data_IF_880633519251
#
_entry.id   IF_880633519251
#
_cell.length_a   1.000
_cell.length_b   1.000
_cell.length_c   1.000
_cell.angle_alpha   90.00
_cell.angle_beta   90.00
_cell.angle_gamma   90.00
#
_symmetry.space_group_name_H-M   'P 1'
#
loop_
_entity.id
_entity.type
_entity.pdbx_description
1 polymer ?
#
# COMPACT_ATOMS: atom_id res chain seq x y z
N UNK A 1 30.49 -28.48 -8.72
CA UNK A 1 29.04 -27.58 -9.38
C UNK A 1 29.11 -26.37 -8.05
N UNK A 2 29.21 -24.78 -8.65
CA UNK A 2 28.98 -23.46 -6.99
C UNK A 2 27.77 -23.88 -6.62
N UNK A 3 28.32 -23.30 -5.31
CA UNK A 3 27.06 -23.27 -4.39
C UNK A 3 26.05 -22.46 -4.93
N UNK A 4 25.55 -21.52 -5.58
CA UNK A 4 25.30 -20.77 -6.31
C UNK A 4 23.97 -21.44 -6.94
N UNK A 5 24.73 -22.52 -7.91
CA UNK A 5 23.95 -23.42 -8.64
C UNK A 5 23.36 -24.04 -8.14
N UNK A 6 23.78 -24.68 -6.97
CA UNK A 6 22.76 -25.97 -6.28
C UNK A 6 21.64 -25.15 -5.49
N UNK A 7 21.75 -24.01 -5.12
CA UNK A 7 20.84 -23.01 -4.61
C UNK A 7 19.57 -22.14 -5.65
N UNK A 8 19.91 -22.29 -7.10
CA UNK A 8 19.34 -22.02 -7.72
C UNK A 8 18.20 -23.22 -8.35
N UNK A 9 18.82 -24.31 -8.74
CA UNK A 9 18.07 -25.31 -9.14
C UNK A 9 17.08 -25.81 -8.06
N UNK A 10 17.39 -25.76 -6.49
CA UNK A 10 16.60 -26.06 -5.14
C UNK A 10 15.80 -24.99 -5.08
N UNK A 11 15.71 -23.69 -5.84
CA UNK A 11 14.59 -22.93 -5.96
C UNK A 11 13.40 -22.82 -6.76
N UNK A 12 14.44 -23.65 -8.23
CA UNK A 12 13.49 -23.89 -9.59
C UNK A 12 12.70 -25.07 -9.11
N UNK A 13 13.26 -26.25 -8.28
CA UNK A 13 12.16 -27.24 -8.19
C UNK A 13 11.14 -26.64 -6.51
N UNK A 14 11.29 -25.92 -5.96
CA UNK A 14 10.23 -25.30 -4.91
C UNK A 14 9.18 -24.59 -5.52
N UNK A 15 9.47 -23.90 -6.56
CA UNK A 15 9.05 -23.10 -7.38
C UNK A 15 8.26 -23.75 -8.23
N UNK A 16 8.35 -24.75 -8.66
CA UNK A 16 7.27 -25.89 -9.78
C UNK A 16 6.32 -26.53 -8.78
N UNK A 17 6.74 -27.06 -7.62
CA UNK A 17 6.04 -27.64 -6.56
C UNK A 17 4.86 -26.29 -5.80
N UNK A 18 5.03 -25.33 -5.58
CA UNK A 18 4.13 -24.13 -5.19
C UNK A 18 3.27 -24.09 -6.56
N UNK A 19 3.69 -24.01 -8.00
CA UNK A 19 3.19 -23.22 -8.65
C UNK A 19 1.98 -24.86 -9.48
N UNK A 20 2.34 -25.65 -9.15
CA UNK A 20 1.48 -26.49 -9.12
C UNK A 20 0.07 -26.94 -8.13
N UNK A 21 0.70 -26.79 -6.76
CA UNK A 21 -0.55 -26.17 -5.98
C UNK A 21 -1.50 -25.03 -6.41
N UNK A 22 -0.92 -24.45 -6.77
CA UNK A 22 -1.75 -22.73 -7.30
C UNK A 22 -2.47 -22.84 -8.48
N UNK A 23 -1.60 -24.09 -9.07
CA UNK A 23 -2.85 -24.45 -10.45
C UNK A 23 -4.30 -25.21 -9.45
N UNK A 24 -3.78 -26.69 -9.46
CA UNK A 24 -4.91 -26.86 -7.80
C UNK A 24 -5.95 -26.60 -7.38
N UNK A 25 -5.65 -24.92 -7.19
CA UNK A 25 -6.39 -23.99 -6.24
C UNK A 25 -6.95 -22.98 -7.45
N UNK A 26 -6.95 -23.39 -8.80
CA UNK A 26 -7.50 -22.44 -9.95
C UNK A 26 -6.78 -21.37 -10.22
N UNK A 27 -5.40 -21.37 -10.43
CA UNK A 27 -4.84 -20.43 -10.45
C UNK A 27 -3.74 -20.33 -11.88
N UNK A 28 -4.04 -19.70 -12.88
CA UNK A 28 -3.02 -19.96 -13.98
C UNK A 28 -1.65 -19.22 -14.18
N UNK A 29 -0.56 -19.91 -14.65
CA UNK A 29 0.31 -19.30 -14.34
C UNK A 29 0.08 -18.57 -15.86
N UNK A 30 1.38 -17.50 -15.24
CA UNK A 30 1.80 -16.34 -16.46
C UNK A 30 3.08 -15.92 -16.04
N UNK A 31 3.55 -15.79 -17.53
CA UNK A 31 4.87 -15.38 -17.29
C UNK A 31 5.44 -13.87 -17.90
N UNK A 32 5.63 -12.87 -17.02
CA UNK A 32 5.94 -11.63 -16.58
C UNK A 32 7.43 -10.79 -17.27
N UNK A 33 7.27 -9.66 -18.08
CA UNK A 33 8.35 -9.00 -18.16
C UNK A 33 9.18 -8.41 -17.26
N UNK A 34 10.18 -8.93 -17.55
CA UNK A 34 11.19 -8.41 -16.76
C UNK A 34 11.21 -6.35 -16.57
N UNK A 35 11.29 -6.12 -17.54
CA UNK A 35 11.25 -4.39 -18.22
C UNK A 35 9.98 -3.65 -17.94
N UNK A 36 9.65 -2.69 -17.29
CA UNK A 36 8.94 -1.85 -17.33
C UNK A 36 8.68 -0.88 -17.96
N UNK A 37 7.50 0.08 -18.26
CA UNK A 37 7.85 0.98 -18.48
C UNK A 37 7.82 1.87 -16.91
N UNK A 38 8.69 2.82 -17.13
CA UNK A 38 8.97 3.95 -16.01
C UNK A 38 7.82 4.66 -15.34
N UNK A 39 7.44 5.04 -16.56
CA UNK A 39 6.19 6.35 -16.95
C UNK A 39 4.81 5.73 -15.99
N UNK A 40 4.39 4.30 -16.61
CA UNK A 40 3.52 3.33 -15.82
C UNK A 40 3.45 3.18 -14.59
N UNK A 41 4.89 3.23 -14.03
CA UNK A 41 5.09 3.36 -12.29
C UNK A 41 5.48 4.19 -11.44
N UNK A 42 5.40 5.48 -12.39
CA UNK A 42 6.07 6.99 -11.88
C UNK A 42 4.95 7.92 -11.77
N UNK A 43 3.82 7.77 -12.80
CA UNK A 43 2.83 9.20 -12.97
C UNK A 43 2.11 8.44 -12.02
N UNK A 44 1.51 7.15 -11.67
CA UNK A 44 0.11 6.17 -11.29
C UNK A 44 1.05 5.90 -9.90
N UNK A 45 1.93 5.70 -9.50
CA UNK A 45 2.26 4.66 -8.37
C UNK A 45 2.87 5.72 -7.44
N UNK A 46 2.90 6.88 -7.92
CA UNK A 46 3.93 7.91 -7.20
C UNK A 46 5.41 7.76 -7.56
N UNK A 47 5.89 9.11 -6.81
CA UNK A 47 7.77 9.09 -7.17
C UNK A 47 8.24 8.02 -5.62
N UNK A 48 7.56 7.53 -4.93
CA UNK A 48 8.45 6.79 -3.86
C UNK A 48 8.69 5.79 -4.25
N UNK A 49 7.69 4.62 -5.68
CA UNK A 49 8.50 4.17 -6.26
C UNK A 49 9.51 4.06 -7.16
N UNK A 50 9.50 5.30 -7.66
CA UNK A 50 10.84 5.61 -8.58
C UNK A 50 12.04 5.69 -7.77
N UNK A 51 12.24 5.68 -6.03
CA UNK A 51 13.34 5.60 -5.48
C UNK A 51 13.75 4.28 -5.09
N UNK A 52 12.79 3.23 -5.26
CA UNK A 52 13.19 1.75 -5.17
C UNK A 52 13.41 0.63 -6.38
N UNK A 53 13.07 1.40 -7.63
CA UNK A 53 12.90 0.62 -8.88
C UNK A 53 14.29 1.27 -9.74
N UNK A 54 15.34 0.07 -9.94
CA UNK A 54 16.12 0.53 -10.97
C UNK A 54 16.04 0.67 -12.18
N UNK A 55 15.86 2.10 -12.55
CA UNK A 55 15.73 2.98 -13.69
C UNK A 55 16.94 3.00 -14.71
N UNK A 56 16.34 2.92 -16.31
CA UNK A 56 18.00 3.13 -16.85
C UNK A 56 16.96 3.49 -18.15
N UNK A 57 17.72 4.11 -18.96
CA UNK A 57 17.15 4.79 -20.81
C UNK A 57 17.54 3.53 -21.70
N UNK A 58 16.88 3.54 -22.40
CA UNK A 58 16.77 2.41 -23.83
C UNK A 58 17.60 3.67 -24.62
N UNK A 59 17.73 2.67 -26.19
CA UNK A 59 18.41 3.21 -27.17
C UNK A 59 17.38 4.40 -27.52
N UNK A 60 16.60 4.46 -27.73
CA UNK A 60 15.72 5.65 -28.05
C UNK A 60 15.51 7.03 -26.92
N UNK A 61 15.87 6.73 -25.71
CA UNK A 61 16.03 7.59 -24.76
C UNK A 61 14.84 7.25 -23.72
N UNK A 62 14.03 5.93 -24.19
CA UNK A 62 12.52 6.38 -23.04
C UNK A 62 13.02 5.25 -21.94
N UNK A 63 13.15 6.16 -20.92
CA UNK A 63 13.20 5.63 -19.25
C UNK A 63 12.13 3.99 -19.25
N UNK A 64 12.99 3.36 -18.90
CA UNK A 64 12.94 1.88 -18.64
C UNK A 64 13.26 1.24 -17.02
N UNK A 65 12.78 0.66 -16.43
CA UNK A 65 12.73 0.16 -15.07
C UNK A 65 12.95 -1.72 -15.03
N UNK A 66 13.30 -2.17 -14.38
CA UNK A 66 13.36 -3.35 -13.73
C UNK A 66 12.18 -3.66 -12.96
N UNK A 67 11.57 -4.61 -12.98
CA UNK A 67 10.48 -4.64 -12.28
C UNK A 67 10.63 -4.86 -10.83
N UNK A 68 9.71 -3.95 -9.77
CA UNK A 68 10.50 -3.90 -8.46
C UNK A 68 10.00 -5.01 -7.72
N UNK A 69 8.50 -5.38 -8.41
CA UNK A 69 7.61 -6.61 -7.94
C UNK A 69 6.67 -7.16 -8.62
N UNK A 70 6.12 -8.44 -8.64
CA UNK A 70 5.46 -9.17 -9.92
C UNK A 70 3.97 -8.92 -9.65
N UNK A 71 3.48 -8.32 -8.70
CA UNK A 71 2.01 -7.55 -8.59
C UNK A 71 1.58 -6.72 -9.42
N UNK A 72 2.76 -5.51 -9.52
CA UNK A 72 2.80 -4.83 -10.46
C UNK A 72 3.19 -4.60 -12.17
N UNK A 73 3.75 -6.06 -12.40
CA UNK A 73 3.90 -5.94 -13.63
C UNK A 73 2.39 -7.68 -13.66
N UNK A 74 1.94 -8.12 -12.37
CA UNK A 74 0.52 -8.79 -13.06
C UNK A 74 -0.79 -7.73 -13.03
N UNK A 75 -0.78 -6.68 -12.75
CA UNK A 75 -1.48 -5.60 -13.02
C UNK A 75 -1.45 -5.30 -14.34
N UNK A 76 -0.16 -4.44 -14.92
CA UNK A 76 -0.34 -4.35 -15.87
C UNK A 76 -0.33 -5.45 -16.94
N UNK A 77 0.37 -6.40 -17.19
CA UNK A 77 -0.28 -7.60 -18.14
C UNK A 77 -1.82 -7.68 -18.02
N UNK A 78 -2.44 -7.82 -17.39
CA UNK A 78 -3.76 -7.84 -16.68
C UNK A 78 -4.80 -7.02 -17.83
N UNK A 79 -4.35 -5.23 -17.25
CA UNK A 79 -4.76 -4.37 -18.46
C UNK A 79 -4.10 -4.47 -19.56
N UNK A 80 -3.47 -5.01 -20.10
CA UNK A 80 -2.94 -4.93 -21.32
C UNK A 80 -3.57 -6.11 -22.62
N UNK A 81 -3.70 -7.45 -21.66
CA UNK A 81 -4.65 -8.10 -22.46
C UNK A 81 -6.22 -8.47 -22.48
N UNK A 82 -6.44 -6.64 -21.83
CA UNK A 82 -8.00 -6.64 -22.03
C UNK A 82 -8.88 -7.42 -21.69
N UNK A 83 -8.69 -8.43 -20.34
CA UNK A 83 -9.50 -9.48 -20.14
C UNK A 83 -10.34 -8.91 -19.37
N UNK A 84 -11.45 -9.70 -19.87
CA UNK A 84 -13.09 -9.05 -18.69
C UNK A 84 -13.21 -10.51 -17.93
N UNK A 85 -13.70 -10.30 -17.19
CA UNK A 85 -14.14 -11.32 -15.78
C UNK A 85 -13.02 -11.38 -14.66
N UNK A 86 -13.03 -12.07 -13.98
CA UNK A 86 -11.76 -12.45 -13.16
C UNK A 86 -10.97 -13.17 -13.44
N UNK A 87 -9.83 -12.68 -13.12
CA UNK A 87 -8.12 -12.88 -13.36
C UNK A 87 -8.42 -13.69 -12.18
N UNK A 88 -7.51 -15.50 -11.89
CA UNK A 88 -6.86 -16.06 -11.29
C UNK A 88 -5.40 -16.16 -11.91
N UNK A 89 -4.44 -15.21 -11.43
CA UNK A 89 -2.95 -15.85 -11.89
C UNK A 89 -2.16 -15.90 -10.96
N UNK A 90 -1.32 -16.92 -11.20
CA UNK A 90 0.27 -17.17 -10.19
C UNK A 90 1.37 -16.91 -11.26
N UNK A 91 2.31 -16.58 -10.62
CA UNK A 91 3.55 -16.30 -11.08
C UNK A 91 5.18 -16.72 -10.21
N UNK A 92 6.11 -16.74 -10.54
CA UNK A 92 7.06 -17.15 -10.38
C UNK A 92 8.14 -15.94 -11.16
N UNK A 93 9.08 -15.49 -10.49
CA UNK A 93 10.70 -14.85 -11.40
C UNK A 93 11.26 -13.65 -10.30
N UNK A 94 12.12 -13.20 -10.67
CA UNK A 94 12.91 -12.42 -9.86
C UNK A 94 12.54 -10.75 -9.44
N UNK A 95 12.45 -10.11 -8.78
CA UNK A 95 11.90 -8.67 -8.61
C UNK A 95 13.65 -7.91 -8.10
N UNK A 96 13.63 -6.57 -8.28
CA UNK A 96 14.86 -5.59 -8.82
C UNK A 96 14.30 -4.72 -7.69
N UNK A 97 15.19 -4.48 -6.60
CA UNK A 97 14.58 -3.31 -5.77
C UNK A 97 16.02 -2.35 -5.24
N UNK A 98 15.72 -1.69 -4.85
CA UNK A 98 17.13 -0.38 -4.78
C UNK A 98 16.56 -0.60 -3.23
N UNK A 99 17.89 -0.54 -2.02
CA UNK A 99 17.65 -0.69 -1.10
C UNK A 99 17.57 1.28 -0.69
N UNK A 100 17.82 1.67 0.89
CA UNK A 100 18.04 3.09 1.32
C UNK A 100 19.05 3.71 0.55
N UNK A 101 20.31 2.33 0.63
CA UNK A 101 21.64 3.02 0.58
C UNK A 101 21.83 2.90 -1.19
N UNK A 102 20.88 2.69 -1.71
CA UNK A 102 21.07 2.47 -3.06
C UNK A 102 21.28 1.09 -3.75
N UNK A 103 21.80 -0.21 -2.91
CA UNK A 103 21.77 -1.36 -3.60
C UNK A 103 21.38 -1.42 -4.04
N UNK A 104 21.58 -2.34 -5.13
CA UNK A 104 20.65 -3.73 -5.62
C UNK A 104 20.11 -4.94 -4.97
N UNK A 105 19.10 -4.73 -4.81
CA UNK A 105 18.95 -6.38 -3.90
C UNK A 105 17.93 -7.47 -5.31
N UNK A 106 18.33 -8.17 -5.86
CA UNK A 106 17.52 -9.15 -6.41
C UNK A 106 16.93 -10.42 -5.32
N UNK A 107 15.80 -10.57 -5.81
CA UNK A 107 15.44 -11.49 -4.87
C UNK A 107 14.00 -12.58 -5.36
N UNK A 108 13.66 -13.77 -5.79
CA UNK A 108 12.77 -14.61 -5.68
C UNK A 108 11.51 -14.57 -5.59
N UNK A 109 10.78 -13.78 -6.31
CA UNK A 109 9.30 -13.91 -5.60
C UNK A 109 8.07 -15.35 -6.46
N UNK A 110 7.55 -15.77 -5.85
CA UNK A 110 6.49 -16.61 -6.27
C UNK A 110 5.05 -15.88 -5.35
N UNK A 111 3.79 -15.66 -6.33
CA UNK A 111 3.05 -15.17 -5.87
C UNK A 111 1.60 -15.70 -6.23
N UNK A 112 0.27 -15.23 -6.41
CA UNK A 112 -1.08 -15.21 -6.63
C UNK A 112 -1.66 -14.46 -6.16
N UNK A 113 -2.70 -13.94 -7.61
CA UNK A 113 -3.68 -12.54 -7.55
C UNK A 113 -5.04 -13.02 -7.96
N UNK A 114 -5.85 -12.33 -7.09
CA UNK A 114 -7.38 -12.31 -8.12
C UNK A 114 -7.48 -11.24 -8.34
N UNK A 115 -8.01 -10.95 -9.55
CA UNK A 115 -8.72 -9.55 -10.05
C UNK A 115 -9.52 -9.35 -10.45
N UNK A 116 -10.72 -8.74 -10.01
CA UNK A 116 -12.24 -8.53 -10.82
C UNK A 116 -13.32 -9.78 -10.24
N UNK A 117 -12.67 -9.63 -8.73
CA UNK A 117 -13.46 -10.88 -8.10
C UNK A 117 -14.73 -10.44 -7.81
N UNK A 118 -15.62 -10.84 -7.60
CA UNK A 118 -17.41 -10.24 -7.17
C UNK A 118 -17.16 -10.68 -5.33
N UNK A 119 -16.19 -11.77 -5.27
CA UNK A 119 -16.48 -12.21 -3.62
C UNK A 119 -14.91 -11.81 -3.45
N UNK A 120 -15.08 -12.25 -1.53
CA UNK A 120 -14.08 -11.71 -0.64
C UNK A 120 -13.00 -12.94 -0.76
N UNK A 121 -11.79 -12.31 -1.69
CA UNK A 121 -11.07 -13.57 -1.86
C UNK A 121 -9.49 -13.59 -1.06
N UNK A 122 -9.93 -12.74 0.51
CA UNK A 122 -8.50 -12.58 1.38
C UNK A 122 -8.19 -14.14 2.10
N UNK A 123 -9.03 -14.83 2.07
CA UNK A 123 -9.20 -16.22 2.77
C UNK A 123 -8.22 -16.91 1.72
N UNK A 124 -9.21 -17.35 0.31
CA UNK A 124 -8.73 -17.55 -0.69
C UNK A 124 -7.31 -17.78 -0.63
N UNK A 125 -6.58 -16.55 -0.94
CA UNK A 125 -5.09 -16.38 -0.92
C UNK A 125 -4.79 -16.27 -0.16
N UNK A 126 -4.74 -16.07 1.42
CA UNK A 126 -4.07 -16.32 2.78
C UNK A 126 -4.30 -17.62 2.81
N UNK A 127 -5.17 -18.70 2.72
CA UNK A 127 -4.82 -19.52 3.11
C UNK A 127 -4.16 -20.49 2.01
N UNK A 128 -3.72 -19.97 0.61
CA UNK A 128 -2.99 -20.59 -0.56
C UNK A 128 -1.65 -20.48 -0.38
N UNK A 129 -1.37 -19.12 0.32
CA UNK A 129 0.18 -18.71 0.80
C UNK A 129 0.72 -19.82 2.33
N UNK A 130 -0.88 -19.79 3.13
CA UNK A 130 -0.14 -20.46 4.50
C UNK A 130 -0.04 -22.11 3.89
N UNK A 131 -0.74 -22.57 2.79
CA UNK A 131 -0.46 -23.94 2.44
C UNK A 131 0.58 -24.70 2.25
N UNK A 132 1.99 -23.31 1.47
CA UNK A 132 3.15 -23.48 1.41
C UNK A 132 4.00 -23.15 2.71
N UNK A 133 3.86 -22.90 3.11
CA UNK A 133 4.10 -22.06 4.25
C UNK A 133 4.47 -23.14 5.66
N UNK A 134 2.82 -23.59 5.91
CA UNK A 134 2.39 -24.58 6.85
C UNK A 134 3.55 -25.07 7.91
N UNK A 135 4.26 -26.25 7.08
CA UNK A 135 5.24 -26.71 7.41
C UNK A 135 6.76 -25.86 8.35
N UNK A 136 6.02 -24.61 8.54
CA UNK A 136 7.62 -24.08 8.90
C UNK A 136 6.52 -23.92 10.41
N UNK A 137 7.88 -24.24 11.69
CA UNK A 137 7.24 -23.97 12.90
C UNK A 137 7.28 -22.64 13.54
N UNK A 138 6.35 -22.04 14.54
CA UNK A 138 6.27 -20.86 14.88
C UNK A 138 6.02 -19.54 14.02
N UNK A 139 4.97 -19.99 13.14
CA UNK A 139 4.72 -18.67 12.03
C UNK A 139 3.78 -18.01 12.81
N UNK A 140 4.10 -16.52 12.15
CA UNK A 140 2.65 -15.50 12.84
C UNK A 140 2.21 -15.06 11.71
N UNK A 141 1.42 -14.63 11.86
CA UNK A 141 0.18 -13.66 10.72
C UNK A 141 -0.26 -12.50 11.32
N UNK A 142 0.62 -11.48 10.87
CA UNK A 142 0.16 -9.68 11.15
C UNK A 142 -0.73 -9.29 10.08
N UNK A 143 -1.68 -8.97 10.27
CA UNK A 143 -2.89 -8.42 9.60
C UNK A 143 -3.27 -7.55 9.91
N UNK A 144 -3.79 -6.32 9.44
CA UNK A 144 -4.11 -4.75 9.23
C UNK A 144 -4.99 -4.35 7.98
N UNK A 145 -6.61 -3.62 8.53
CA UNK A 145 -7.25 -3.19 7.46
C UNK A 145 -6.88 -1.42 7.41
N UNK A 146 -6.02 -1.43 6.21
CA UNK A 146 -5.38 0.04 5.67
C UNK A 146 -6.83 1.01 5.53
N UNK A 147 -8.05 0.54 4.97
CA UNK A 147 -9.55 1.08 5.80
C UNK A 147 -9.58 2.01 6.69
N UNK A 148 -9.47 0.87 7.74
CA UNK A 148 -9.61 2.02 8.86
C UNK A 148 -8.63 3.21 9.16
N UNK A 149 -7.57 3.15 8.73
CA UNK A 149 -6.61 4.21 8.94
C UNK A 149 -7.04 5.74 8.31
N UNK A 150 -7.32 5.43 6.84
CA UNK A 150 -8.51 6.37 5.84
C UNK A 150 -9.74 6.94 6.49
N UNK A 151 -10.42 5.73 6.94
CA UNK A 151 -11.56 5.91 7.21
C UNK A 151 -11.93 7.10 8.71
N UNK A 152 -10.97 6.43 9.54
CA UNK A 152 -10.28 7.27 10.96
C UNK A 152 -9.73 8.76 10.24
N UNK A 153 -8.76 9.07 10.01
CA UNK A 153 -8.74 10.23 9.17
C UNK A 153 -10.03 11.40 8.71
N UNK A 154 -10.31 10.53 7.94
CA UNK A 154 -11.77 11.24 7.59
C UNK A 154 -12.89 11.59 8.66
N UNK A 155 -13.20 11.04 9.69
CA UNK A 155 -13.64 11.04 10.66
C UNK A 155 -13.66 12.04 11.64
N UNK A 156 -11.68 12.42 11.94
CA UNK A 156 -11.82 13.31 12.59
C UNK A 156 -11.78 14.84 12.22
N UNK A 157 -12.11 15.50 13.48
CA UNK A 157 -12.58 17.08 13.31
C UNK A 157 -11.39 17.98 12.67
N UNK A 158 -10.76 17.53 11.21
CA UNK A 158 -9.51 18.66 10.37
C UNK A 158 -10.18 18.60 9.10
N UNK A 159 -9.78 19.66 8.60
CA UNK A 159 -9.59 20.15 7.43
C UNK A 159 -9.46 19.48 6.04
N UNK A 160 -10.51 19.53 5.40
CA UNK A 160 -10.10 18.61 4.25
C UNK A 160 -8.49 18.47 3.86
N UNK A 161 -8.24 19.68 3.46
CA UNK A 161 -6.63 19.85 3.01
C UNK A 161 -5.68 18.65 3.97
N UNK A 162 -6.03 18.18 5.43
CA UNK A 162 -4.85 18.51 6.21
C UNK A 162 -5.55 16.49 6.44
N UNK A 163 -7.06 16.29 6.11
CA UNK A 163 -6.91 14.43 5.61
C UNK A 163 -6.25 14.33 4.80
N UNK A 164 -6.55 14.56 3.58
CA UNK A 164 -5.72 14.36 2.21
C UNK A 164 -4.82 14.02 2.53
N UNK A 165 -3.61 15.06 2.79
CA UNK A 165 -2.07 14.94 3.06
C UNK A 165 -1.80 13.89 3.85
N UNK A 166 -2.47 13.62 5.53
CA UNK A 166 -2.16 12.81 6.48
C UNK A 166 -2.48 11.35 5.42
N UNK A 167 -3.96 10.97 4.85
CA UNK A 167 -4.12 9.94 3.91
C UNK A 167 -2.92 9.50 3.25
N UNK A 168 -2.79 10.53 2.21
CA UNK A 168 -1.20 10.71 1.46
C UNK A 168 -0.05 10.18 1.64
N UNK A 169 0.87 10.71 2.39
CA UNK A 169 1.57 10.76 2.90
C UNK A 169 1.94 9.66 4.25
N UNK A 170 0.84 8.81 5.12
CA UNK A 170 1.17 7.93 5.81
C UNK A 170 2.15 6.56 5.52
N UNK A 171 2.39 7.24 4.40
CA UNK A 171 3.69 5.79 4.15
C UNK A 171 5.01 6.37 4.63
N UNK A 172 5.22 7.69 4.09
CA UNK A 172 6.31 8.45 4.46
C UNK A 172 6.80 8.76 5.87
N UNK A 173 7.14 7.81 6.79
CA UNK A 173 7.34 7.77 8.09
C UNK A 173 7.61 9.11 8.61
N UNK A 174 8.64 9.81 8.24
CA UNK A 174 9.50 10.80 8.95
C UNK A 174 8.60 11.97 8.23
N UNK A 175 8.25 12.38 7.50
CA UNK A 175 6.83 13.38 6.66
C UNK A 175 6.03 13.32 7.51
N UNK A 176 5.61 12.14 7.81
CA UNK A 176 4.13 11.78 8.71
C UNK A 176 4.15 12.20 9.56
N UNK A 177 5.26 11.83 10.58
CA UNK A 177 5.68 12.16 11.94
C UNK A 177 5.70 14.02 11.69
N UNK A 178 6.02 14.45 11.08
CA UNK A 178 6.50 15.98 10.89
C UNK A 178 4.98 16.64 10.31
N UNK A 179 4.23 15.95 9.68
CA UNK A 179 2.66 16.56 9.82
C UNK A 179 2.09 16.48 10.93
N UNK A 180 2.09 15.36 11.55
CA UNK A 180 1.79 15.22 12.82
C UNK A 180 1.96 16.22 13.94
N UNK A 181 3.04 16.80 13.89
CA UNK A 181 3.56 17.39 14.79
C UNK A 181 3.54 19.08 14.61
N UNK A 182 3.33 19.47 13.06
CA UNK A 182 2.73 20.57 12.88
C UNK A 182 0.73 20.92 13.18
N UNK A 183 0.80 19.57 12.96
CA UNK A 183 -0.99 19.53 13.83
C UNK A 183 -0.88 19.83 15.33
N UNK A 184 -0.37 19.42 16.10
CA UNK A 184 -0.15 19.03 17.18
C UNK A 184 0.38 20.76 18.33
N UNK A 185 0.91 21.11 17.34
CA UNK A 185 1.97 22.53 17.95
C UNK A 185 1.49 23.79 17.09
N UNK A 186 0.95 23.58 15.75
CA UNK A 186 0.76 24.95 15.00
C UNK A 186 2.26 25.61 14.25
N UNK A 187 3.00 25.15 14.96
CA UNK A 187 4.71 25.87 14.85
C UNK A 187 4.90 26.38 13.38
N UNK A 188 4.55 26.03 11.92
CA UNK A 188 4.29 26.54 11.08
C UNK A 188 3.47 27.16 10.43
N UNK A 189 2.54 27.60 11.18
CA UNK A 189 1.41 29.04 11.14
C UNK A 189 2.05 30.10 11.26
N UNK A 190 2.84 30.78 10.40
CA UNK A 190 3.62 31.87 10.71
C UNK A 190 2.52 32.84 9.91
N UNK A 191 2.32 33.80 10.89
CA UNK A 191 1.68 34.84 9.78
C UNK A 191 2.19 35.41 8.97
N UNK A 192 3.40 35.61 8.92
CA UNK A 192 4.11 36.74 7.96
C UNK A 192 4.20 35.99 6.87
N UNK A 193 4.19 34.51 7.00
CA UNK A 193 4.60 33.68 5.44
C UNK A 193 2.54 33.67 5.59
N UNK A 194 1.67 33.75 5.91
CA UNK A 194 0.35 33.51 5.71
C UNK A 194 0.40 35.37 4.67
N UNK A 195 0.65 36.13 5.52
CA UNK A 195 0.70 37.59 4.44
C UNK A 195 1.58 37.75 3.36
N UNK A 196 2.31 37.06 3.52
CA UNK A 196 3.15 36.89 1.92
C UNK A 196 2.85 36.21 1.13
N UNK A 197 2.10 35.12 1.41
CA UNK A 197 1.24 34.20 0.61
C UNK A 197 0.07 34.80 -0.02
N UNK A 198 -0.47 35.65 0.88
CA UNK A 198 -1.99 36.55 0.43
C UNK A 198 -1.17 37.72 -0.74
N UNK A 199 -0.56 38.39 -0.38
CA UNK A 199 0.43 39.63 -1.17
C UNK A 199 0.26 38.64 -2.12
N UNK A 200 0.85 37.79 -2.48
CA UNK A 200 1.67 36.87 -3.83
C UNK A 200 0.62 36.46 -4.87
N UNK A 201 -0.94 36.07 -3.71
CA UNK A 201 -2.35 35.59 -4.57
C UNK A 201 -3.20 36.75 -5.08
N UNK A 202 -2.78 38.01 -4.53
CA UNK A 202 -2.91 39.20 -5.14
C UNK A 202 -2.85 40.03 -5.88
N UNK A 203 -0.88 39.71 -6.40
CA UNK A 203 -0.37 39.89 -7.53
C UNK A 203 -0.57 38.66 -8.60
N UNK A 204 -0.65 37.53 -8.20
CA UNK A 204 -1.27 36.32 -9.63
C UNK A 204 -2.69 37.03 -10.10
N UNK A 205 -3.39 37.36 -9.64
CA UNK A 205 -5.10 37.43 -9.64
C UNK A 205 -4.66 39.04 -10.40
N UNK A 206 -3.82 39.91 -10.08
CA UNK A 206 -3.75 41.07 -10.92
C UNK A 206 -3.26 40.67 -12.22
N UNK A 207 -2.19 39.20 -12.55
CA UNK A 207 -1.19 39.56 -13.81
C UNK A 207 -2.46 38.20 -14.40
N UNK A 208 -2.97 38.83 -16.14
CA UNK A 208 -2.84 37.99 -17.31
C UNK A 208 -1.85 36.94 -17.42
N UNK A 209 -1.77 36.03 -17.08
CA UNK A 209 -0.96 35.01 -17.01
C UNK A 209 -1.43 33.79 -17.79
N UNK A 210 -1.51 33.88 -19.43
CA UNK A 210 -1.95 33.18 -19.94
C UNK A 210 -0.61 31.80 -20.10
N UNK A 211 -0.29 31.53 -19.05
CA UNK A 211 0.94 30.75 -19.20
C UNK A 211 1.09 29.19 -18.68
N UNK A 212 1.16 28.38 -18.85
CA UNK A 212 1.01 26.72 -18.21
C UNK A 212 2.69 27.20 -17.33
N UNK A 213 2.81 27.25 -15.75
CA UNK A 213 4.19 27.11 -15.18
C UNK A 213 4.49 25.79 -14.13
N UNK A 214 5.45 25.30 -14.70
CA UNK A 214 5.44 23.48 -14.49
C UNK A 214 4.87 22.76 -14.34
N UNK A 215 3.82 22.87 -15.42
CA UNK A 215 2.42 21.84 -15.78
C UNK A 215 1.10 22.07 -15.30
N UNK A 216 1.28 23.09 -14.48
CA UNK A 216 0.04 23.48 -13.97
C UNK A 216 -0.29 25.21 -14.76
N UNK A 217 -1.99 25.60 -14.73
CA UNK A 217 -2.48 26.36 -14.90
C UNK A 217 -2.71 27.62 -13.82
N UNK A 218 -3.14 28.65 -14.22
CA UNK A 218 -3.23 29.73 -13.01
C UNK A 218 -4.18 29.68 -12.32
N UNK A 219 -5.53 29.43 -12.77
CA UNK A 219 -6.43 28.92 -11.87
C UNK A 219 -6.26 27.72 -10.80
N UNK A 220 -5.22 26.36 -10.97
CA UNK A 220 -4.94 25.47 -10.10
C UNK A 220 -3.69 26.09 -9.08
N UNK A 221 -3.12 27.68 -9.16
CA UNK A 221 -2.19 27.86 -9.06
C UNK A 221 -3.08 28.69 -7.75
N UNK A 222 -3.56 29.57 -8.34
CA UNK A 222 -4.75 30.41 -7.57
C UNK A 222 -5.02 29.57 -6.78
N UNK A 223 -5.92 28.19 -6.64
CA UNK A 223 -7.06 27.70 -6.30
C UNK A 223 -5.45 27.09 -4.81
N UNK A 224 -4.68 26.88 -5.11
CA UNK A 224 -3.86 26.13 -4.38
C UNK A 224 -3.58 27.14 -2.77
N UNK A 225 -3.17 28.64 -3.69
CA UNK A 225 -2.94 29.36 -2.58
C UNK A 225 -3.79 29.87 -1.31
N UNK A 226 -5.12 30.38 -2.08
CA UNK A 226 -6.28 30.05 -1.68
C UNK A 226 -6.71 29.08 -0.72
N UNK A 227 -6.32 27.69 -0.99
CA UNK A 227 -6.77 26.83 0.08
C UNK A 227 -5.29 26.83 1.61
N UNK A 228 -4.49 27.34 0.58
CA UNK A 228 -3.20 27.43 1.80
C UNK A 228 -3.31 28.63 2.88
N UNK A 229 -4.26 29.84 2.69
CA UNK A 229 -4.35 31.20 3.26
C UNK A 229 -5.60 30.52 4.30
N UNK A 230 -6.48 29.77 3.91
CA UNK A 230 -7.72 29.63 4.72
C UNK A 230 -7.78 28.28 4.93
N UNK A 231 -6.30 28.08 5.87
CA UNK A 231 -6.18 26.77 6.45
C UNK A 231 -6.38 26.96 7.95
N UNK A 232 -7.65 26.87 8.53
CA UNK A 232 -8.52 27.46 10.19
C UNK A 232 -7.79 26.43 10.98
N UNK A 233 -6.74 25.70 11.00
CA UNK A 233 -6.09 25.19 12.42
C UNK A 233 -6.62 25.69 13.41
N UNK A 234 -6.13 27.17 13.65
CA UNK A 234 -6.83 27.22 15.12
C UNK A 234 -8.26 26.92 15.86
N UNK A 235 -8.79 26.26 14.93
CA UNK A 235 -10.40 26.23 15.13
C UNK A 235 -10.81 24.74 15.27
N UNK A 236 -9.51 23.55 15.10
CA UNK A 236 -9.77 22.35 14.90
C UNK A 236 -8.82 21.40 16.17
N UNK A 237 -9.55 20.78 17.06
CA UNK A 237 -9.11 19.77 17.39
C UNK A 237 -7.41 19.19 17.51
N UNK A 238 -6.70 19.89 16.79
CA UNK A 238 -5.02 19.33 15.90
C UNK A 238 -4.35 18.55 17.26
N UNK A 239 -4.73 18.78 18.60
CA UNK A 239 -3.60 18.17 19.22
C UNK A 239 -4.25 16.66 19.46
N UNK A 240 -5.87 16.78 20.49
CA UNK A 240 -6.43 15.95 20.33
C UNK A 240 -6.35 14.43 19.15
N UNK A 241 -6.63 15.07 17.63
CA UNK A 241 -6.77 14.63 16.33
C UNK A 241 -5.62 14.00 16.23
N UNK A 242 -4.40 14.68 16.72
CA UNK A 242 -3.30 13.82 16.55
C UNK A 242 -3.26 12.98 17.70
N UNK A 243 -3.35 12.82 19.16
CA UNK A 243 -3.65 11.89 20.07
C UNK A 243 -3.84 10.50 19.50
N UNK A 244 -5.13 10.80 19.27
CA UNK A 244 -6.21 9.86 18.18
C UNK A 244 -5.48 8.87 17.21
N UNK A 245 -4.91 9.64 16.42
CA UNK A 245 -4.14 9.19 15.65
C UNK A 245 -2.73 8.27 16.29
N UNK A 246 -1.78 8.77 17.04
CA UNK A 246 -1.16 7.76 17.61
C UNK A 246 -1.48 6.92 18.28
N UNK A 247 -2.56 7.03 19.02
CA UNK A 247 -2.96 5.87 19.78
C UNK A 247 -3.46 4.56 19.54
N UNK A 248 -4.21 5.13 18.05
CA UNK A 248 -4.62 4.16 16.48
C UNK A 248 -3.26 3.29 15.94
N UNK A 249 -2.66 4.03 15.47
CA UNK A 249 -1.51 3.58 15.12
C UNK A 249 -0.57 2.71 16.19
N UNK A 250 -0.54 2.36 17.36
CA UNK A 250 -0.17 1.77 18.60
C UNK A 250 -0.67 0.61 18.54
N UNK A 251 -2.06 0.50 18.12
CA UNK A 251 -3.25 -0.18 18.34
C UNK A 251 -2.45 -1.96 18.06
N UNK A 252 -2.48 -2.81 18.66
CA UNK A 252 -1.93 -4.10 18.24
C UNK A 252 -2.81 -5.30 19.34
N UNK A 253 -3.48 -6.29 19.20
CA UNK A 253 -4.29 -7.26 19.68
C UNK A 253 -4.23 -8.66 18.77
N UNK A 254 -4.07 -9.28 19.33
CA UNK A 254 -4.80 -10.76 19.32
C UNK A 254 -5.82 -10.67 18.02
N UNK A 255 -5.78 -11.49 16.95
CA UNK A 255 -7.36 -11.13 16.01
C UNK A 255 -8.28 -11.45 16.43
N UNK A 256 -8.82 -12.01 17.63
CA UNK A 256 -9.85 -13.03 18.15
C UNK A 256 -10.22 -11.55 19.16
N UNK A 257 -9.59 -10.67 19.54
CA UNK A 257 -9.96 -9.97 20.56
C UNK A 257 -10.13 -8.92 19.82
N UNK A 258 -9.35 -7.93 18.48
CA UNK A 258 -8.55 -7.07 18.12
C UNK A 258 -10.58 -6.26 17.17
N UNK A 259 -11.46 -7.05 16.72
CA UNK A 259 -12.63 -6.32 16.08
C UNK A 259 -13.60 -6.15 17.47
N UNK A 260 -13.63 -6.31 19.09
CA UNK A 260 -14.01 -5.99 20.14
C UNK A 260 -13.23 -4.34 20.43
N UNK A 261 -12.20 -4.55 20.60
CA UNK A 261 -11.09 -3.46 21.23
C UNK A 261 -11.29 -2.43 19.56
N UNK A 262 -11.34 -2.46 18.77
CA UNK A 262 -11.30 -1.75 17.23
C UNK A 262 -12.83 -0.86 17.79
N UNK A 263 -13.94 -1.66 18.20
CA UNK A 263 -15.23 -0.47 18.37
C UNK A 263 -15.05 0.16 19.54
N UNK A 264 -14.62 -0.87 20.87
CA UNK A 264 -14.38 -0.04 21.74
C UNK A 264 -13.65 1.68 21.93
N UNK A 265 -12.07 1.28 21.00
CA UNK A 265 -11.23 2.63 20.69
C UNK A 265 -12.16 3.58 19.68
N UNK A 266 -13.63 3.11 19.05
CA UNK A 266 -13.31 4.29 17.83
C UNK A 266 -15.06 4.76 19.20
N UNK A 267 -15.26 3.83 19.69
CA UNK A 267 -17.19 4.88 20.51
C UNK A 267 -16.55 5.62 21.67
N UNK A 268 -15.05 4.96 22.08
CA UNK A 268 -14.47 5.66 23.37
C UNK A 268 -13.89 7.14 22.90
N UNK A 269 -14.11 7.53 21.22
CA UNK A 269 -13.77 8.71 20.80
C UNK A 269 -14.31 9.44 20.06
N UNK A 270 -15.60 8.71 20.43
CA UNK A 270 -16.86 9.01 19.54
C UNK A 270 -16.97 9.05 18.25
N UNK A 271 -16.25 8.16 17.91
CA UNK A 271 -15.50 8.35 15.94
C UNK A 271 -16.61 7.76 15.83
N UNK A 272 -17.40 8.25 14.35
CA UNK A 272 -18.30 7.08 13.65
C UNK A 272 -17.24 6.78 12.49
N UNK A 273 -17.05 5.79 12.22
CA UNK A 273 -16.02 5.35 11.37
C UNK A 273 -16.88 4.50 10.33
N UNK A 274 -16.91 4.97 9.08
CA UNK A 274 -17.47 5.03 7.81
C UNK A 274 -16.96 3.35 7.39
N UNK A 275 -17.99 2.42 6.50
CA UNK A 275 -17.86 0.78 6.44
C UNK A 275 -16.91 -0.12 7.98
N UNK A 276 -17.08 0.29 9.17
CA UNK A 276 -16.62 -0.34 10.26
C UNK A 276 -17.16 -1.25 10.68
N UNK A 277 -18.36 -1.62 10.14
CA UNK A 277 -18.91 -3.12 10.44
C UNK A 277 -18.24 -3.44 9.24
N UNK A 278 -17.90 -3.75 7.84
CA UNK A 278 -17.67 -4.04 6.97
C UNK A 278 -16.21 -4.93 7.60
N UNK A 279 -15.24 -4.18 7.85
CA UNK A 279 -14.11 -4.15 8.45
C UNK A 279 -14.09 -5.26 9.30
N UNK A 280 -14.96 -5.41 10.45
CA UNK A 280 -14.98 -5.99 11.03
C UNK A 280 -15.63 -7.21 10.88
N UNK A 281 -16.63 -7.30 10.63
CA UNK A 281 -17.00 -8.76 9.56
C UNK A 281 -16.02 -9.38 8.98
N UNK A 282 -14.86 -8.66 7.88
CA UNK A 282 -13.67 -9.49 7.38
C UNK A 282 -12.85 -10.03 8.29
N UNK A 283 -12.56 -9.01 9.30
CA UNK A 283 -11.26 -9.56 10.42
C UNK A 283 -11.88 -10.76 11.21
N UNK A 284 -13.59 -10.71 11.52
CA UNK A 284 -14.21 -11.83 12.14
C UNK A 284 -13.97 -13.28 11.52
N UNK A 285 -14.17 -13.21 9.79
CA UNK A 285 -14.50 -14.02 9.09
C UNK A 285 -13.09 -14.93 8.73
N UNK A 286 -12.06 -14.27 8.71
CA UNK A 286 -10.51 -14.36 8.52
C UNK A 286 -9.99 -15.07 10.01
N UNK A 287 -10.38 -14.44 11.12
CA UNK A 287 -10.36 -15.53 12.29
C UNK A 287 -11.06 -16.45 12.53
N UNK A 288 -12.31 -16.44 12.43
CA UNK A 288 -13.04 -17.89 12.58
C UNK A 288 -12.61 -19.05 11.65
N UNK A 289 -12.19 -18.45 10.50
CA UNK A 289 -11.58 -19.32 8.93
C UNK A 289 -9.49 -20.15 9.19
N UNK A 290 -8.92 -19.20 10.20
CA UNK A 290 -7.53 -19.66 10.18
C UNK A 290 -7.44 -19.80 11.82
N UNK A 291 -7.85 -18.97 12.74
CA UNK A 291 -7.22 -18.52 13.86
C UNK A 291 -7.17 -19.70 14.99
N UNK A 292 -7.69 -20.69 14.32
CA UNK A 292 -7.78 -22.05 15.19
C UNK A 292 -5.97 -22.38 14.91
N UNK A 293 -5.46 -22.32 13.47
CA UNK A 293 -4.14 -22.71 13.21
C UNK A 293 -3.11 -22.15 13.58
N UNK A 294 -3.26 -20.87 13.51
CA UNK A 294 -2.23 -19.93 13.25
C UNK A 294 -2.35 -18.91 14.42
N UNK A 295 -1.01 -18.51 14.73
CA UNK A 295 -0.89 -17.69 15.72
C UNK A 295 -1.18 -15.65 14.81
N UNK A 296 -2.01 -15.47 15.03
CA UNK A 296 -3.13 -14.16 14.25
C UNK A 296 -2.97 -13.02 15.13
N UNK A 297 -2.58 -11.74 14.65
CA UNK A 297 -2.14 -10.30 15.24
C UNK A 297 -2.87 -9.49 14.15
N UNK A 298 -3.54 -8.35 14.72
CA UNK A 298 -4.16 -7.39 14.34
C UNK A 298 -2.93 -6.14 14.30
N UNK A 299 -2.59 -4.94 13.74
CA UNK A 299 -1.45 -4.02 14.19
C UNK A 299 -1.92 -3.10 13.12
N UNK A 300 -2.14 -2.22 13.32
CA UNK A 300 -2.66 -0.78 12.88
C UNK A 300 -1.86 -0.35 12.24
N UNK A 301 -0.33 -0.74 12.49
CA UNK A 301 0.57 0.09 11.95
C UNK A 301 1.18 -0.51 10.27
N UNK A 302 0.82 -1.83 10.45
CA UNK A 302 1.70 -2.57 9.45
C UNK A 302 0.63 -2.86 8.17
N UNK A 303 1.56 -2.56 7.20
CA UNK A 303 1.23 -2.51 5.76
C UNK A 303 1.14 -0.86 4.69
N UNK A 304 1.00 0.11 5.76
CA UNK A 304 1.11 1.43 5.64
C UNK A 304 2.12 1.75 4.49
N UNK A 305 3.35 1.49 4.43
CA UNK A 305 4.30 1.28 3.94
C UNK A 305 4.20 0.96 2.24
N UNK A 306 3.12 0.10 2.05
CA UNK A 306 2.58 -0.03 1.14
C UNK A 306 1.75 0.45 0.22
N UNK A 307 1.75 1.76 0.06
CA UNK A 307 0.82 2.50 -0.87
C UNK A 307 -0.08 2.19 -1.45
N UNK A 308 -0.09 1.50 -2.34
CA UNK A 308 -1.16 0.61 -3.40
C UNK A 308 -2.73 -0.01 -2.19
N UNK A 309 -2.06 -0.34 -1.22
CA UNK A 309 -2.82 -1.02 -0.64
C UNK A 309 -4.10 -0.55 -0.02
N UNK A 310 -5.16 -0.82 0.10
CA UNK A 310 -6.53 0.16 0.00
C UNK A 310 -7.25 -0.97 0.97
N UNK A 311 -6.89 -2.16 1.44
CA UNK A 311 -8.26 -2.71 2.51
C UNK A 311 -7.27 -3.36 3.31
N UNK A 312 -7.66 -4.72 3.71
CA UNK A 312 -6.78 -6.01 4.41
C UNK A 312 -5.44 -6.12 3.71
N UNK A 313 -4.25 -5.72 4.65
CA UNK A 313 -2.85 -6.51 4.34
C UNK A 313 -2.36 -7.58 5.19
N UNK A 314 -1.85 -8.18 4.65
CA UNK A 314 -1.01 -9.26 5.86
C UNK A 314 0.33 -9.71 5.92
N UNK A 315 1.20 -9.95 6.60
CA UNK A 315 2.34 -10.15 6.39
C UNK A 315 2.34 -11.75 7.07
N UNK A 316 3.18 -12.70 6.66
CA UNK A 316 3.90 -14.28 7.42
C UNK A 316 4.77 -13.78 7.89
N UNK A 317 5.02 -14.49 9.05
CA UNK A 317 6.62 -14.39 9.65
C UNK A 317 7.41 -15.55 10.21
N UNK A 318 8.42 -15.65 9.90
CA UNK A 318 8.92 -17.18 10.65
C UNK A 318 10.07 -16.39 11.44
N UNK A 319 10.00 -16.16 12.95
CA UNK A 319 10.30 -15.53 14.04
C UNK A 319 10.84 -13.99 13.46
N UNK A 320 11.83 -13.49 13.10
CA UNK A 320 11.95 -12.25 12.38
C UNK A 320 11.98 -12.18 11.33
N UNK A 321 11.32 -13.38 10.72
CA UNK A 321 11.82 -13.44 8.94
C UNK A 321 10.31 -13.32 8.09
N UNK A 322 10.42 -11.97 7.02
CA UNK A 322 9.21 -12.20 6.70
C UNK A 322 9.27 -13.00 5.71
N UNK A 323 8.01 -13.93 5.55
CA UNK A 323 8.47 -14.75 4.31
C UNK A 323 7.38 -14.68 3.40
N UNK A 324 5.95 -13.92 3.65
CA UNK A 324 5.41 -13.68 2.33
C UNK A 324 4.39 -12.35 2.72
N UNK A 325 4.18 -11.64 2.28
CA UNK A 325 3.40 -10.53 1.98
C UNK A 325 2.01 -10.42 1.46
N UNK A 326 0.97 -9.89 1.36
CA UNK A 326 0.25 -9.68 0.98
C UNK A 326 -1.47 -8.68 0.79
N UNK A 327 -2.30 -8.45 0.22
CA UNK A 327 -3.16 -7.20 0.57
C UNK A 327 -4.26 -7.28 -0.47
N UNK A 328 -5.19 -6.15 0.08
CA UNK A 328 -6.04 -5.49 -0.99
C UNK A 328 -5.63 -4.40 -1.50
N UNK A 329 -5.67 -4.43 -3.36
CA UNK A 329 -4.73 -3.18 -3.99
C UNK A 329 -5.80 -2.72 -5.38
N UNK A 330 -7.22 -2.17 -4.61
CA UNK A 330 -8.41 -2.12 -5.36
C UNK A 330 -8.04 -0.92 -6.70
N UNK A 331 -7.30 0.25 -6.27
CA UNK A 331 -7.10 1.20 -6.84
C UNK A 331 -6.13 1.23 -7.83
N UNK A 332 -5.14 0.11 -7.78
CA UNK A 332 -4.07 0.41 -8.47
C UNK A 332 -4.15 -0.19 -10.06
N UNK A 333 -5.23 -1.13 -10.04
CA UNK A 333 -5.34 -1.52 -12.03
C UNK A 333 -6.19 0.18 -12.21
N UNK A 334 -6.72 0.88 -11.66
CA UNK A 334 -7.13 2.25 -12.44
C UNK A 334 -5.97 3.04 -12.28
N UNK A 335 -5.12 3.41 -11.10
CA UNK A 335 -3.57 4.20 -11.33
C UNK A 335 -3.33 3.49 -12.50
N UNK A 336 -2.79 2.54 -12.75
CA UNK A 336 -2.42 1.79 -13.92
C UNK A 336 -2.94 2.10 -15.32
N UNK A 337 -3.83 2.64 -15.14
CA UNK A 337 -5.05 3.41 -16.65
C UNK A 337 -5.92 2.12 -17.02
N UNK A 338 -6.04 0.89 -16.20
CA UNK A 338 -7.31 0.01 -16.30
C UNK A 338 -8.59 0.60 -15.57
N UNK A 339 -9.24 -0.11 -15.88
CA UNK A 339 -10.98 0.08 -15.36
C UNK A 339 -10.83 -0.03 -13.28
N UNK A 340 -11.33 0.64 -12.83
CA UNK A 340 -11.82 0.60 -11.15
C UNK A 340 -12.13 -1.05 -10.90
N UNK A 341 -10.98 -1.42 -10.05
CA UNK A 341 -11.49 -3.31 -10.33
C UNK A 341 -10.61 -3.83 -8.75
N UNK A 342 -11.74 -4.62 -8.26
CA UNK A 342 -11.52 -5.60 -6.98
C UNK A 342 -9.82 -6.30 -7.56
N UNK A 343 -8.89 -5.94 -6.47
CA UNK A 343 -8.26 -6.91 -6.89
C UNK A 343 -7.03 -7.35 -5.42
N UNK A 344 -6.49 -8.39 -5.25
CA UNK A 344 -6.21 -8.87 -4.03
C UNK A 344 -4.81 -9.86 -3.83
N UNK A 345 -4.01 -10.06 -3.62
CA UNK A 345 -2.96 -10.93 -4.05
C UNK A 345 -1.78 -11.13 -3.04
N UNK A 346 -1.30 -12.16 -2.75
CA UNK A 346 0.77 -12.18 -2.13
C UNK A 346 1.26 -13.06 -2.84
N UNK A 347 2.69 -12.58 -2.48
CA UNK A 347 3.72 -12.98 -2.35
C UNK A 347 4.59 -14.05 -1.26
N UNK A 348 5.31 -14.88 -1.77
CA UNK A 348 6.69 -15.41 -0.87
C UNK A 348 7.93 -15.05 -1.79
N UNK A 349 8.40 -14.53 -0.38
CA UNK A 349 9.90 -14.79 -0.49
C UNK A 349 10.71 -15.94 -0.73
N UNK A 350 11.05 -16.81 -1.79
CA UNK A 350 11.79 -18.01 -2.01
C UNK A 350 12.93 -17.78 -0.89
N UNK A 351 13.74 -17.01 -1.07
CA UNK A 351 15.04 -16.48 -0.81
C UNK A 351 15.11 -16.97 0.71
N UNK A 352 13.96 -16.52 1.42
CA UNK A 352 13.72 -16.79 2.96
C UNK A 352 12.82 -18.02 3.25
N UNK A 353 12.37 -18.58 2.21
CA UNK A 353 11.94 -20.23 2.05
C UNK A 353 13.70 -21.16 2.18
N UNK A 354 13.74 -21.70 3.12
CA UNK A 354 14.69 -22.15 3.82
C UNK A 354 14.45 -23.64 4.74
#
# INVERSE_FOLDING_TARGET
MSKALVDKKKREDISKKILNLFKKKGFNFIDLDIVIDTDLLTQRSGEAFKKYALNFKDKSGKEISLRPDLTIATAIQYIQNKKKGVGKFSYFGSAFRLNKKGDLRVFDQIGCEIINSKSSPEFLILSTIMSVIQKLKKTEIIINDIALFQNLINSLDLPRRWKLRLIRHCSRKEYFDELLRRLDTNYDLDNEKIRIDHDRLTELKGMNINKIIGGRTEEEIIERFEKKIKDPRDNFGGSQSVKIIKDFLKFKAPLGKSTYKLKNFFDKNNLKIKDLNKSILKLKDLHRKLGSKYTISFNAQFGRETQYYTGIAFAVFNQKKELARGGEYNNLIKTLGGKQTSAFGAAINLNELK
#
